data_IF_330393699336
#
_entry.id   IF_330393699336
#
_cell.length_a   1.000
_cell.length_b   1.000
_cell.length_c   1.000
_cell.angle_alpha   90.00
_cell.angle_beta   90.00
_cell.angle_gamma   90.00
#
_symmetry.space_group_name_H-M   'P 1'
#
loop_
_entity.id
_entity.type
_entity.pdbx_description
1 polymer ?
#
# COMPACT_ATOMS: atom_id res chain seq x y z
N UNK A 1 -8.07 28.68 -10.39
CA UNK A 1 -7.36 27.81 -11.42
C UNK A 1 -6.50 27.16 -10.44
N UNK A 2 -5.34 27.83 -9.87
CA UNK A 2 -4.57 27.47 -9.38
C UNK A 2 -4.68 26.64 -8.00
N UNK A 3 -5.90 27.15 -7.48
CA UNK A 3 -6.04 26.19 -6.07
C UNK A 3 -7.01 24.97 -6.75
N UNK A 4 -7.87 24.73 -7.99
CA UNK A 4 -8.01 23.94 -8.66
C UNK A 4 -7.32 22.64 -9.14
N UNK A 5 -6.02 23.47 -9.52
CA UNK A 5 -5.10 22.76 -10.00
C UNK A 5 -4.18 21.59 -8.88
N UNK A 6 -4.25 22.27 -7.74
CA UNK A 6 -3.69 21.65 -6.17
C UNK A 6 -4.83 21.01 -5.85
N UNK A 7 -5.80 21.00 -5.39
CA UNK A 7 -7.07 19.96 -5.43
C UNK A 7 -7.30 18.68 -6.39
N UNK A 8 -7.03 18.95 -7.71
CA UNK A 8 -6.77 18.01 -8.95
C UNK A 8 -5.69 17.09 -8.58
N UNK A 9 -3.89 17.69 -8.60
CA UNK A 9 -2.77 17.12 -8.38
C UNK A 9 -2.88 16.27 -7.09
N UNK A 10 -3.67 16.74 -6.02
CA UNK A 10 -3.88 16.09 -4.65
C UNK A 10 -4.75 14.94 -4.72
N UNK A 11 -5.33 15.00 -5.50
CA UNK A 11 -6.08 13.77 -5.47
C UNK A 11 -5.52 12.74 -6.52
N UNK A 12 -4.47 13.22 -7.19
CA UNK A 12 -3.45 12.26 -8.18
C UNK A 12 -2.63 11.66 -7.14
N UNK A 13 -2.09 12.11 -6.29
CA UNK A 13 -1.13 12.18 -5.34
C UNK A 13 -2.01 11.30 -4.50
N UNK A 14 -2.77 11.49 -4.15
CA UNK A 14 -3.86 10.12 -2.96
C UNK A 14 -4.24 9.13 -4.02
N UNK A 15 -3.81 8.76 -5.04
CA UNK A 15 -3.98 7.76 -5.76
C UNK A 15 -2.98 6.60 -5.38
N UNK A 16 -1.96 7.15 -5.46
CA UNK A 16 -0.19 6.62 -5.09
C UNK A 16 -0.70 6.06 -3.17
N UNK A 17 -1.09 6.96 -2.98
CA UNK A 17 -0.85 6.73 -1.50
C UNK A 17 -2.53 5.95 -1.10
N UNK A 18 -3.39 5.63 -1.65
CA UNK A 18 -4.48 4.48 -1.29
C UNK A 18 -3.62 3.39 -2.01
N UNK A 19 -2.83 3.15 -3.16
CA UNK A 19 -1.81 2.19 -3.21
C UNK A 19 -1.09 1.38 -2.33
N UNK A 20 -0.43 2.67 -1.58
CA UNK A 20 0.49 2.30 -0.44
C UNK A 20 -0.64 1.43 0.58
N UNK A 21 -1.56 1.99 0.88
CA UNK A 21 -2.70 1.47 1.53
C UNK A 21 -3.14 0.14 1.88
N UNK A 22 -3.62 -0.37 0.09
CA UNK A 22 -4.71 -1.22 -0.32
C UNK A 22 -4.29 -2.72 0.25
N UNK A 23 -2.83 -2.92 0.28
CA UNK A 23 -2.38 -4.12 1.00
C UNK A 23 -2.47 -4.06 2.82
N UNK A 24 -2.35 -3.25 3.06
CA UNK A 24 -2.45 -2.69 4.82
C UNK A 24 -4.09 -2.95 4.92
N UNK A 25 -4.58 -2.14 4.11
CA UNK A 25 -6.19 -2.73 4.55
C UNK A 25 -6.90 -4.10 4.24
N UNK A 26 -6.56 -4.79 3.61
CA UNK A 26 -6.10 -5.87 3.24
C UNK A 26 -6.26 -7.08 4.51
N UNK A 27 -4.63 -6.87 4.91
CA UNK A 27 -4.43 -7.67 5.97
C UNK A 27 -4.91 -7.38 7.13
N UNK A 28 -5.38 -5.83 7.42
CA UNK A 28 -5.61 -5.44 8.89
C UNK A 28 -7.32 -6.43 8.74
N UNK A 29 -7.99 -5.99 7.70
CA UNK A 29 -9.75 -6.25 7.40
C UNK A 29 -9.91 -8.06 7.91
N UNK A 30 -9.25 -8.51 7.46
CA UNK A 30 -8.76 -9.99 7.92
C UNK A 30 -8.71 -10.41 8.93
N UNK A 31 -7.27 -9.95 9.13
CA UNK A 31 -6.13 -10.76 10.11
C UNK A 31 -6.42 -9.63 11.75
N UNK A 32 -6.66 -8.48 11.35
CA UNK A 32 -6.84 -7.27 12.53
C UNK A 32 -5.39 -7.11 13.46
N UNK A 33 -4.40 -7.95 12.27
CA UNK A 33 -2.59 -7.58 12.80
C UNK A 33 -1.93 -6.24 12.09
N UNK A 34 -1.77 -5.51 12.57
CA UNK A 34 -0.77 -4.45 12.15
C UNK A 34 0.90 -5.36 11.38
N UNK A 35 0.93 -5.10 10.41
CA UNK A 35 2.65 -6.22 9.95
C UNK A 35 3.52 -4.54 9.42
N UNK A 36 3.89 -4.33 10.65
CA UNK A 36 4.87 -3.47 10.61
C UNK A 36 6.48 -3.75 9.54
N UNK A 37 6.52 -4.63 9.56
CA UNK A 37 7.45 -4.77 7.71
C UNK A 37 7.06 -4.56 6.48
N UNK A 38 5.54 -4.15 6.13
CA UNK A 38 4.77 -3.76 4.78
C UNK A 38 5.45 -3.12 4.25
N UNK A 39 6.14 -1.25 4.63
CA UNK A 39 6.74 -0.59 4.06
C UNK A 39 8.17 -1.31 3.68
N UNK A 40 8.75 -2.01 4.26
CA UNK A 40 9.73 -2.75 3.98
C UNK A 40 10.20 -3.69 2.74
N UNK A 41 8.53 -4.33 2.80
CA UNK A 41 8.15 -5.19 1.57
C UNK A 41 8.08 -4.53 0.20
N UNK A 42 7.67 -3.38 0.32
CA UNK A 42 7.52 -1.97 -0.81
C UNK A 42 8.17 -1.65 -0.85
N UNK A 43 9.32 -1.36 -0.60
CA UNK A 43 10.39 -0.52 -0.88
C UNK A 43 11.55 -2.13 -1.30
N UNK A 44 11.13 -2.65 -0.78
CA UNK A 44 11.82 -4.43 -1.31
C UNK A 44 11.29 -4.53 -2.99
N UNK A 45 10.08 -4.77 -3.03
CA UNK A 45 9.84 -4.45 -4.28
C UNK A 45 10.01 -3.57 -5.25
N UNK A 46 10.28 -2.15 -4.83
CA UNK A 46 11.24 -1.26 -5.94
C UNK A 46 12.59 -1.40 -6.31
N UNK A 47 13.21 -1.87 -5.14
CA UNK A 47 14.50 -2.36 -5.70
C UNK A 47 14.76 -3.57 -6.71
N UNK A 48 13.57 -4.39 -6.25
CA UNK A 48 13.49 -5.49 -7.66
C UNK A 48 13.38 -5.38 -8.58
N UNK A 49 12.29 -3.90 -9.00
CA UNK A 49 11.63 -3.30 -10.59
C UNK A 49 13.01 -2.91 -10.60
N UNK A 50 13.96 -2.02 -9.91
CA UNK A 50 15.14 -1.50 -10.58
C UNK A 50 16.24 -2.50 -10.98
N UNK A 51 16.24 -3.73 -10.27
CA UNK A 51 16.89 -4.56 -10.65
C UNK A 51 16.81 -5.08 -12.25
N UNK A 52 15.54 -5.41 -12.06
CA UNK A 52 15.08 -6.50 -13.41
C UNK A 52 15.25 -5.32 -14.46
N UNK A 53 14.64 -4.00 -13.82
CA UNK A 53 14.76 -2.66 -15.32
C UNK A 53 16.43 -2.56 -15.31
N UNK A 54 17.20 -2.89 -14.79
CA UNK A 54 18.66 -2.92 -15.24
C UNK A 54 19.67 -4.03 -15.87
N UNK A 55 18.69 -5.01 -15.56
CA UNK A 55 19.25 -6.96 -16.47
C UNK A 55 18.23 -6.79 -17.61
N UNK A 56 17.42 -6.02 -17.77
CA UNK A 56 16.44 -5.79 -19.14
C UNK A 56 15.80 -4.99 -19.24
N UNK A 57 17.09 -3.96 -19.82
CA UNK A 57 17.09 -2.35 -20.28
C UNK A 57 16.06 -2.54 -21.80
N UNK A 58 16.03 -3.98 -21.97
CA UNK A 58 15.64 -3.44 -23.60
C UNK A 58 13.72 -3.91 -23.31
N UNK A 59 13.53 -4.13 -21.96
CA UNK A 59 11.91 -3.82 -22.06
C UNK A 59 11.07 -3.06 -21.32
N UNK A 60 10.43 -2.03 -21.61
CA UNK A 60 9.63 -1.50 -20.54
C UNK A 60 9.78 -1.53 -19.27
N UNK A 61 10.04 -0.49 -18.80
CA UNK A 61 10.34 -0.80 -16.93
C UNK A 61 9.43 -0.81 -16.20
N UNK A 62 7.83 -0.51 -16.61
CA UNK A 62 6.48 -0.74 -16.38
C UNK A 62 5.99 -2.18 -16.13
N UNK A 63 6.53 -2.91 -17.52
CA UNK A 63 6.61 -4.31 -17.47
C UNK A 63 6.84 -5.55 -16.33
N UNK A 64 7.99 -4.73 -15.79
CA UNK A 64 8.69 -5.31 -14.88
C UNK A 64 7.81 -5.31 -13.84
N UNK A 65 6.47 -5.17 -13.52
CA UNK A 65 5.64 -5.11 -12.48
C UNK A 65 5.21 -6.52 -12.68
N UNK A 66 4.55 -7.17 -13.67
CA UNK A 66 4.30 -8.44 -13.61
C UNK A 66 5.33 -9.49 -13.31
N UNK A 67 6.53 -9.17 -12.87
CA UNK A 67 7.59 -10.56 -12.40
C UNK A 67 7.04 -10.14 -11.02
N UNK A 68 7.41 -8.50 -11.00
CA UNK A 68 7.77 -8.35 -9.55
C UNK A 68 6.55 -8.03 -8.50
N UNK A 69 4.81 -8.19 -8.89
CA UNK A 69 3.96 -8.46 -8.42
C UNK A 69 4.15 -10.47 -7.98
N UNK A 70 4.54 -11.19 -9.22
CA UNK A 70 4.38 -12.46 -8.51
C UNK A 70 5.57 -13.07 -7.89
N UNK A 71 6.12 -12.04 -7.66
CA UNK A 71 7.35 -12.53 -6.37
C UNK A 71 7.16 -11.96 -5.37
N UNK A 72 6.93 -10.97 -5.03
CA UNK A 72 6.01 -10.47 -4.08
C UNK A 72 4.87 -11.00 -3.38
N UNK A 73 3.79 -11.81 -4.49
CA UNK A 73 2.87 -12.58 -3.81
C UNK A 73 3.43 -13.99 -3.22
N UNK A 74 4.46 -14.29 -3.94
CA UNK A 74 5.02 -16.13 -3.46
C UNK A 74 6.43 -15.45 -2.34
N UNK A 75 6.61 -14.44 -2.04
CA UNK A 75 7.47 -14.13 -0.72
C UNK A 75 5.95 -13.70 0.13
N UNK A 76 4.68 -12.76 0.27
CA UNK A 76 3.82 -12.96 1.01
C UNK A 76 3.19 -14.09 1.59
N UNK A 77 2.79 -15.35 0.36
CA UNK A 77 2.23 -16.16 0.90
C UNK A 77 3.95 -16.98 2.20
N UNK A 78 4.70 -16.77 1.37
CA UNK A 78 5.14 -17.89 2.15
C UNK A 78 5.61 -17.08 3.55
N UNK A 79 6.03 -16.18 3.53
CA UNK A 79 6.23 -14.89 4.77
C UNK A 79 5.27 -15.49 6.19
N UNK A 80 3.95 -15.89 5.65
CA UNK A 80 2.56 -15.76 5.95
C UNK A 80 2.45 -17.12 6.80
N UNK A 81 3.00 -17.78 5.68
CA UNK A 81 2.70 -19.35 6.08
C UNK A 81 4.26 -20.08 7.33
N UNK A 82 5.30 -19.32 6.89
CA UNK A 82 6.45 -19.76 7.66
C UNK A 82 6.40 -18.98 8.99
N UNK A 83 6.42 -17.76 8.89
CA UNK A 83 6.84 -16.84 10.11
C UNK A 83 5.67 -16.41 10.79
N UNK A 84 4.69 -15.58 10.01
CA UNK A 84 3.47 -15.04 10.80
C UNK A 84 2.22 -15.90 11.26
N UNK A 85 1.99 -16.41 10.86
CA UNK A 85 0.65 -17.72 10.91
C UNK A 85 1.52 -18.84 12.80
N UNK A 86 3.30 -18.38 12.89
CA UNK A 86 3.16 -18.67 14.53
C UNK A 86 2.70 -17.90 15.42
N UNK A 87 2.39 -17.10 14.99
CA UNK A 87 2.14 -15.66 16.17
C UNK A 87 0.53 -15.27 15.83
N UNK A 88 0.47 -14.95 14.93
CA UNK A 88 -0.96 -14.21 14.10
C UNK A 88 -2.18 -14.82 15.82
N UNK A 89 -2.27 -16.24 15.83
CA UNK A 89 -3.34 -16.65 16.85
C UNK A 89 -2.78 -16.60 18.54
N UNK A 90 -1.89 -15.59 18.53
CA UNK A 90 -1.48 -15.63 20.00
C UNK A 90 -2.47 -14.58 20.77
N UNK A 91 -2.62 -15.28 22.01
CA UNK A 91 -3.53 -14.43 22.79
C UNK A 91 -3.32 -12.90 23.16
N UNK A 92 -1.79 -13.11 22.89
CA UNK A 92 -1.12 -11.29 23.06
C UNK A 92 -0.96 -10.66 21.69
N UNK A 93 -1.54 -9.46 21.63
CA UNK A 93 -1.49 -8.92 20.52
C UNK A 93 -0.29 -7.81 19.87
N UNK A 94 0.80 -8.02 21.21
CA UNK A 94 1.72 -7.49 20.95
C UNK A 94 3.04 -8.68 19.77
N UNK A 95 2.76 -9.83 20.14
CA UNK A 95 3.10 -11.03 19.76
C UNK A 95 3.55 -10.84 17.84
N UNK A 96 2.14 -10.44 17.35
CA UNK A 96 3.05 -10.49 15.63
C UNK A 96 3.53 -9.28 15.62
N UNK A 97 3.03 -7.86 16.18
CA UNK A 97 3.90 -6.23 16.06
C UNK A 97 5.28 -6.58 16.49
N UNK A 98 5.80 -7.55 17.51
CA UNK A 98 6.84 -7.84 17.81
C UNK A 98 7.84 -8.55 16.67
N UNK A 99 7.15 -9.51 16.01
CA UNK A 99 7.50 -10.48 14.73
C UNK A 99 7.79 -9.37 14.21
N UNK A 100 6.74 -8.74 12.94
CA UNK A 100 6.86 -8.18 11.74
C UNK A 100 8.13 -6.83 11.90
N UNK A 101 8.14 -6.13 13.32
CA UNK A 101 9.07 -5.40 13.44
C UNK A 101 10.55 -5.94 13.12
N UNK A 102 10.94 -7.31 14.16
CA UNK A 102 11.96 -7.58 13.70
C UNK A 102 12.38 -8.02 12.35
N UNK A 103 11.23 -8.35 11.44
CA UNK A 103 11.35 -8.50 10.22
C UNK A 103 11.81 -7.65 9.73
N UNK A 104 11.10 -6.28 9.89
CA UNK A 104 11.84 -4.77 9.49
C UNK A 104 12.82 -4.44 9.50
N UNK A 105 13.19 -5.02 10.66
CA UNK A 105 14.57 -4.28 10.57
C UNK A 105 15.42 -4.98 9.97
N UNK A 106 15.42 -7.04 9.95
CA UNK A 106 15.79 -7.70 9.16
C UNK A 106 15.89 -7.21 7.98
N UNK A 107 15.10 -7.05 6.86
CA UNK A 107 14.78 -6.39 5.68
C UNK A 107 15.78 -5.38 5.27
N UNK A 108 14.83 -4.54 6.20
CA UNK A 108 15.81 -3.07 6.06
C UNK A 108 17.57 -3.43 5.78
N UNK A 109 18.07 -3.85 6.46
CA UNK A 109 19.51 -4.05 6.67
C UNK A 109 19.82 -5.08 5.98
N UNK A 110 19.49 -6.40 5.42
CA UNK A 110 19.77 -6.84 4.30
C UNK A 110 19.62 -5.91 3.08
N UNK A 111 18.73 -5.31 2.87
CA UNK A 111 18.76 -4.10 1.71
C UNK A 111 20.18 -2.84 1.14
N UNK A 112 20.02 -2.80 2.91
CA UNK A 112 21.22 -1.84 2.63
C UNK A 112 22.72 -2.81 2.37
N UNK A 113 22.63 -3.83 2.46
CA UNK A 113 24.10 -4.87 2.78
C UNK A 113 24.26 -5.43 0.98
N UNK A 114 22.67 -5.66 0.30
CA UNK A 114 22.62 -5.91 -0.97
C UNK A 114 22.97 -4.75 -1.96
N UNK A 115 21.69 -3.64 -1.53
CA UNK A 115 21.56 -2.10 -2.70
C UNK A 115 22.44 -0.94 -1.95
N UNK A 116 23.28 -1.10 -0.98
CA UNK A 116 23.64 -0.32 -0.27
C UNK A 116 22.61 1.17 -0.02
N UNK A 117 23.12 1.99 0.75
CA UNK A 117 22.46 3.28 1.20
C UNK A 117 21.93 4.44 0.45
N UNK A 118 22.43 4.14 -0.43
CA UNK A 118 22.61 5.09 -1.75
C UNK A 118 20.82 5.24 -2.71
N UNK A 119 21.12 6.32 -2.86
CA UNK A 119 19.18 6.95 -3.33
C UNK A 119 19.45 6.38 -4.73
N UNK A 120 17.76 5.38 -4.84
CA UNK A 120 17.64 4.99 -6.01
C UNK A 120 16.50 6.00 -6.61
N UNK A 121 15.94 5.77 -7.80
CA UNK A 121 14.67 5.70 -8.35
C UNK A 121 14.37 5.10 -10.00
N UNK A 122 13.08 4.72 -10.25
CA UNK A 122 13.51 4.21 -10.97
C UNK A 122 12.61 5.23 -12.67
N UNK A 123 13.55 5.20 -13.14
CA UNK A 123 13.41 5.62 -14.49
C UNK A 123 12.63 5.02 -15.34
N UNK A 124 11.26 5.89 -16.11
CA UNK A 124 10.38 5.40 -17.05
C UNK A 124 10.66 5.75 -18.60
N UNK A 125 11.56 6.98 -18.79
CA UNK A 125 11.83 7.75 -19.37
C UNK A 125 10.58 8.63 -19.60
N UNK A 126 10.26 9.22 -20.99
CA UNK A 126 9.15 10.48 -21.44
C UNK A 126 8.15 10.48 -20.91
N UNK A 127 7.81 8.75 -20.28
CA UNK A 127 6.14 8.74 -19.88
C UNK A 127 6.16 9.36 -18.26
N UNK A 128 7.40 9.69 -17.33
CA UNK A 128 7.67 10.23 -16.53
C UNK A 128 7.24 11.89 -16.37
N UNK A 129 7.79 12.07 -17.37
CA UNK A 129 7.99 14.13 -17.88
C UNK A 129 6.24 13.96 -18.77
N UNK A 130 5.74 13.02 -19.00
CA UNK A 130 4.74 13.34 -20.27
C UNK A 130 3.03 14.10 -19.09
N UNK A 131 2.61 14.81 -19.75
CA UNK A 131 1.39 15.84 -19.32
C UNK A 131 0.17 15.99 -20.11
N UNK A 132 -0.77 16.37 -19.97
CA UNK A 132 -2.05 16.85 -20.44
C UNK A 132 -2.46 18.02 -20.40
N UNK A 133 -2.66 19.20 -20.90
CA UNK A 133 -3.22 20.03 -20.70
C UNK A 133 -4.68 20.25 -21.48
N UNK A 134 -5.75 20.76 -20.02
CA UNK A 134 -7.19 20.67 -20.04
C UNK A 134 -7.63 21.45 -19.58
N UNK A 135 -7.82 22.68 -20.54
CA UNK A 135 -8.58 23.93 -19.54
C UNK A 135 -7.57 24.82 -19.01
N UNK A 136 -5.93 24.99 -19.47
CA UNK A 136 -4.67 25.48 -18.83
C UNK A 136 -4.74 24.62 -17.78
N UNK A 137 -4.94 24.06 -17.18
CA UNK A 137 -4.85 22.76 -16.06
C UNK A 137 -3.40 21.61 -16.56
N UNK A 138 -2.43 21.50 -15.98
CA UNK A 138 -1.50 20.89 -16.42
C UNK A 138 -1.55 19.16 -15.40
N UNK A 139 -1.88 18.60 -16.28
CA UNK A 139 -2.12 16.81 -15.87
C UNK A 139 -1.17 16.34 -16.07
N UNK A 140 -0.38 15.38 -15.38
CA UNK A 140 0.87 14.71 -15.42
C UNK A 140 0.22 12.89 -15.35
N UNK A 141 0.79 12.32 -17.14
CA UNK A 141 -0.01 11.35 -17.47
C UNK A 141 0.55 9.92 -16.24
N UNK A 142 1.54 9.82 -15.34
CA UNK A 142 1.84 8.97 -14.72
C UNK A 142 1.10 8.92 -13.64
N UNK A 143 0.38 10.52 -13.07
CA UNK A 143 -0.19 10.29 -11.30
C UNK A 143 -1.32 10.43 -11.84
N UNK A 144 -2.09 10.60 -13.62
CA UNK A 144 -3.76 10.25 -13.24
C UNK A 144 -3.53 8.22 -13.58
N UNK A 145 -2.86 8.01 -14.15
CA UNK A 145 -2.92 6.62 -14.98
C UNK A 145 -2.72 5.51 -13.27
N UNK A 146 -1.78 6.28 -12.47
CA UNK A 146 -1.83 5.73 -10.65
C UNK A 146 -3.14 5.76 -10.33
N UNK A 147 -3.81 6.84 -9.95
CA UNK A 147 -4.58 7.07 -9.66
C UNK A 147 -5.89 6.27 -10.16
N UNK A 148 -6.03 5.82 -11.95
CA UNK A 148 -7.04 5.03 -12.14
C UNK A 148 -6.78 3.74 -11.69
N UNK A 149 -5.29 3.26 -11.71
CA UNK A 149 -5.24 1.98 -11.25
C UNK A 149 -5.18 1.47 -9.47
N UNK A 150 -5.42 2.84 -8.96
CA UNK A 150 -5.73 2.37 -7.40
C UNK A 150 -7.29 2.26 -7.54
N UNK A 151 -7.80 3.32 -8.41
CA UNK A 151 -9.56 2.99 -8.03
C UNK A 151 -10.22 1.34 -9.09
N UNK A 152 -9.24 1.18 -10.15
CA UNK A 152 -9.34 -0.35 -11.16
C UNK A 152 -9.18 -1.21 -9.78
N UNK A 153 -8.25 -1.27 -8.89
CA UNK A 153 -7.51 -2.26 -8.58
C UNK A 153 -8.17 -2.61 -6.95
N UNK A 154 -8.68 -0.98 -6.50
CA UNK A 154 -9.79 -1.56 -5.40
C UNK A 154 -11.29 -1.95 -5.50
N UNK A 155 -11.60 -1.58 -6.97
CA UNK A 155 -12.83 -2.05 -7.36
C UNK A 155 -12.88 -3.31 -7.52
N UNK A 156 -11.31 -4.31 -8.26
CA UNK A 156 -11.36 -5.44 -8.37
C UNK A 156 -11.52 -6.04 -7.34
N UNK A 157 -10.74 -5.82 -6.13
CA UNK A 157 -10.27 -6.48 -4.71
C UNK A 157 -11.57 -6.77 -4.01
N UNK A 158 -12.43 -5.52 -4.00
CA UNK A 158 -13.77 -5.63 -3.43
C UNK A 158 -14.68 -6.16 -4.84
N UNK A 159 -14.62 -6.34 -5.84
CA UNK A 159 -15.55 -7.50 -6.69
C UNK A 159 -15.41 -8.90 -6.17
N UNK A 160 -14.17 -8.81 -6.15
CA UNK A 160 -13.30 -10.69 -6.33
C UNK A 160 -13.52 -11.16 -4.54
N UNK A 161 -13.50 -10.16 -3.46
CA UNK A 161 -14.00 -10.46 -1.88
C UNK A 161 -15.69 -10.32 -2.01
N UNK A 162 -16.46 -9.61 -2.24
CA UNK A 162 -17.60 -9.55 -2.41
C UNK A 162 -18.28 -10.76 -3.37
N UNK A 163 -17.81 -11.15 -4.40
CA UNK A 163 -19.09 -12.14 -5.46
C UNK A 163 -18.35 -13.50 -5.54
N UNK A 164 -16.56 -13.60 -5.38
CA UNK A 164 -16.30 -14.74 -5.37
C UNK A 164 -16.53 -16.31 -4.59
N UNK A 165 -16.26 -16.94 -4.28
CA UNK A 165 -16.34 -17.97 -3.20
C UNK A 165 -15.12 -17.66 -2.45
N UNK A 166 -13.72 -17.82 -3.01
CA UNK A 166 -12.31 -17.19 -2.01
C UNK A 166 -12.91 -15.92 -1.48
N UNK A 167 -13.14 -14.91 -1.73
CA UNK A 167 -13.86 -13.53 -0.96
C UNK A 167 -15.03 -14.05 0.00
N UNK A 168 -16.07 -15.67 0.34
CA UNK A 168 -16.64 -15.53 1.06
C UNK A 168 -16.03 -15.96 2.37
N UNK A 169 -14.68 -16.85 1.58
CA UNK A 169 -14.04 -17.66 2.64
C UNK A 169 -13.10 -16.82 3.57
N UNK A 170 -12.67 -15.79 2.56
CA UNK A 170 -12.09 -14.52 3.54
C UNK A 170 -12.75 -13.89 4.85
N UNK A 171 -14.11 -13.19 4.45
CA UNK A 171 -14.96 -12.62 5.13
C UNK A 171 -15.23 -13.44 6.44
N UNK A 172 -16.11 -14.60 6.07
CA UNK A 172 -16.23 -15.46 7.17
C UNK A 172 -14.99 -16.02 7.83
N UNK A 173 -13.41 -16.55 7.40
CA UNK A 173 -12.38 -16.18 8.05
C UNK A 173 -12.29 -14.86 9.59
N UNK A 174 -12.52 -13.86 8.67
CA UNK A 174 -12.49 -12.57 9.28
C UNK A 174 -13.31 -12.58 10.81
N UNK A 175 -14.37 -12.75 10.02
CA UNK A 175 -15.17 -12.77 10.82
C UNK A 175 -15.42 -13.70 12.65
N UNK A 176 -15.12 -14.79 12.12
CA UNK A 176 -15.62 -16.28 13.55
C UNK A 176 -14.48 -17.61 12.80
N UNK A 177 -12.91 -17.10 12.78
CA UNK A 177 -11.71 -18.39 12.47
C UNK A 177 -12.31 -19.76 12.98
N UNK A 178 -12.44 -19.68 13.98
CA UNK A 178 -12.81 -20.94 14.50
C UNK A 178 -13.87 -21.69 14.08
N UNK A 179 -15.10 -21.22 13.48
CA UNK A 179 -16.15 -21.87 13.03
C UNK A 179 -15.62 -22.47 11.65
N UNK A 180 -15.25 -21.43 11.09
CA UNK A 180 -14.75 -21.70 9.65
C UNK A 180 -14.07 -23.07 9.51
N UNK A 181 -13.05 -23.26 10.88
CA UNK A 181 -12.63 -24.40 10.79
C UNK A 181 -13.36 -25.66 10.81
N UNK A 182 -13.83 -25.76 11.49
CA UNK A 182 -15.36 -26.90 11.53
C UNK A 182 -16.17 -27.08 10.17
N UNK A 183 -15.72 -26.26 9.26
CA UNK A 183 -16.45 -26.30 8.09
C UNK A 183 -15.59 -27.06 6.70
N UNK A 184 -13.97 -27.49 7.58
CA UNK A 184 -13.06 -27.98 6.50
C UNK A 184 -11.91 -26.99 5.93
N UNK A 185 -12.19 -25.89 6.09
CA UNK A 185 -11.25 -25.03 5.78
C UNK A 185 -10.13 -24.89 6.86
N UNK A 186 -9.37 -24.30 6.07
CA UNK A 186 -7.88 -23.94 6.93
C UNK A 186 -7.41 -23.08 7.03
N UNK A 187 -7.84 -21.89 7.96
CA UNK A 187 -7.63 -20.38 8.00
C UNK A 187 -5.82 -20.16 7.56
N UNK A 188 -5.35 -20.86 8.02
CA UNK A 188 -3.97 -20.64 7.93
C UNK A 188 -3.09 -20.74 6.78
N UNK A 189 -3.97 -21.21 5.98
CA UNK A 189 -3.77 -20.76 3.98
C UNK A 189 -4.73 -19.62 3.55
N UNK A 190 -5.85 -19.37 4.03
CA UNK A 190 -6.72 -18.27 3.80
C UNK A 190 -5.87 -17.09 4.15
N UNK A 191 -4.82 -17.35 5.45
CA UNK A 191 -3.89 -15.88 5.85
C UNK A 191 -3.09 -15.80 4.86
N UNK A 192 -2.39 -16.69 4.27
CA UNK A 192 -1.49 -17.08 3.46
C UNK A 192 -1.46 -16.42 1.93
N UNK A 193 -2.48 -16.62 1.56
CA UNK A 193 -3.07 -15.88 0.24
C UNK A 193 -3.70 -14.65 -0.04
N UNK A 194 -3.68 -13.79 1.20
CA UNK A 194 -4.31 -12.88 2.15
C UNK A 194 -3.23 -11.88 1.65
N UNK A 195 -1.91 -12.51 2.39
CA UNK A 195 -0.40 -11.80 2.85
C UNK A 195 0.34 -11.78 1.77
N UNK A 196 -0.01 -12.96 1.22
CA UNK A 196 0.20 -12.64 -0.58
C UNK A 196 0.01 -11.82 -1.69
N UNK A 197 -1.68 -12.11 -1.95
CA UNK A 197 -2.02 -10.61 -2.58
C UNK A 197 -1.41 -9.15 -1.69
N UNK A 198 -1.60 -9.20 -0.25
CA UNK A 198 -1.28 -7.76 0.04
C UNK A 198 0.29 -7.51 0.16
N UNK A 199 0.98 -8.28 -0.28
CA UNK A 199 2.37 -7.56 -0.94
C UNK A 199 2.67 -7.64 -1.80
N UNK A 200 1.28 -8.48 -3.00
CA UNK A 200 0.95 -8.20 -3.97
C UNK A 200 0.65 -6.83 -4.79
N UNK A 201 -0.42 -6.13 -3.78
CA UNK A 201 -1.03 -5.43 -4.60
C UNK A 201 -0.37 -3.91 -3.83
N UNK A 202 0.20 -3.97 -2.54
CA UNK A 202 1.64 -3.27 -2.44
C UNK A 202 3.06 -3.11 -2.89
N UNK A 203 3.57 -3.70 -3.66
CA UNK A 203 4.36 -4.31 -4.85
C UNK A 203 4.00 -3.09 -5.83
N UNK A 204 2.67 -2.64 -6.01
CA UNK A 204 2.24 -1.78 -7.37
C UNK A 204 2.80 -0.43 -6.62
N UNK A 205 2.26 -0.24 -5.88
CA UNK A 205 2.52 0.94 -4.58
C UNK A 205 3.83 1.76 -4.38
N UNK A 206 4.63 0.36 -3.98
CA UNK A 206 6.01 0.79 -4.34
C UNK A 206 6.84 0.92 -5.32
N UNK A 207 6.26 -0.13 -6.76
CA UNK A 207 7.30 0.67 -7.84
C UNK A 207 6.50 1.81 -8.53
N UNK A 208 5.34 1.91 -8.03
CA UNK A 208 4.54 3.84 -8.54
C UNK A 208 5.23 4.51 -7.69
N UNK A 209 6.22 4.21 -6.81
CA UNK A 209 6.41 5.59 -5.69
C UNK A 209 7.80 5.53 -6.41
N UNK A 210 8.69 4.45 -6.46
CA UNK A 210 9.91 4.51 -7.43
C UNK A 210 10.11 5.33 -9.08
N UNK A 211 8.99 5.12 -9.46
CA UNK A 211 8.74 5.92 -10.58
C UNK A 211 8.91 7.59 -10.48
N UNK A 212 7.60 8.06 -9.45
CA UNK A 212 7.24 9.13 -8.69
C UNK A 212 8.54 10.21 -8.60
N UNK A 213 9.52 8.94 -7.12
CA UNK A 213 10.56 9.72 -6.35
C UNK A 213 11.44 8.89 -5.84
N UNK A 214 12.50 9.26 -5.77
CA UNK A 214 13.45 8.61 -5.11
C UNK A 214 13.14 7.88 -3.65
N UNK A 215 13.93 6.96 -3.54
CA UNK A 215 13.82 6.10 -2.27
C UNK A 215 15.30 5.73 -2.03
N UNK A 216 15.47 4.91 -0.73
CA UNK A 216 16.46 4.50 0.06
C UNK A 216 15.87 2.81 0.78
N UNK A 217 16.88 2.45 1.22
CA UNK A 217 16.39 1.35 2.27
C UNK A 217 15.54 2.03 3.28
N UNK A 218 15.76 2.67 3.72
CA UNK A 218 15.10 3.55 4.99
C UNK A 218 13.67 4.24 5.07
N UNK A 219 13.71 4.62 3.74
CA UNK A 219 11.72 4.48 3.07
C UNK A 219 10.86 3.50 3.84
N UNK A 220 11.13 2.74 3.78
CA UNK A 220 10.16 1.45 4.31
C UNK A 220 8.97 2.25 5.20
N UNK A 221 9.47 2.66 6.74
CA UNK A 221 8.99 3.38 7.18
C UNK A 221 7.99 4.81 7.30
N UNK A 222 8.94 5.29 6.79
CA UNK A 222 7.87 6.83 6.15
C UNK A 222 6.48 6.15 5.11
N UNK A 223 6.79 5.34 4.67
CA UNK A 223 5.63 4.55 3.64
C UNK A 223 4.72 4.09 4.42
N UNK A 224 5.38 3.05 5.33
CA UNK A 224 4.46 2.42 5.99
C UNK A 224 3.38 3.65 6.93
N UNK A 225 3.77 4.46 7.32
CA UNK A 225 3.11 5.54 8.01
C UNK A 225 2.06 5.94 7.19
N UNK A 226 2.03 6.38 6.13
CA UNK A 226 1.53 6.74 4.88
C UNK A 226 0.19 5.90 4.81
N UNK A 227 0.69 4.42 4.52
CA UNK A 227 -0.46 3.19 3.89
C UNK A 227 -1.40 3.25 5.45
N UNK A 228 -0.64 3.97 6.73
CA UNK A 228 -1.25 3.25 8.08
C UNK A 228 -2.40 4.12 8.03
N UNK A 229 -2.32 5.60 7.99
CA UNK A 229 -3.08 6.82 7.84
C UNK A 229 -3.91 6.58 6.89
N UNK A 230 -3.76 6.26 5.65
CA UNK A 230 -5.12 6.08 4.48
C UNK A 230 -6.01 4.78 5.56
N UNK A 231 -5.32 4.10 6.01
CA UNK A 231 -6.29 2.26 6.33
C UNK A 231 -7.17 3.32 7.36
N UNK A 232 -6.34 3.96 8.42
CA UNK A 232 -7.16 4.48 9.77
C UNK A 232 -8.37 5.89 9.42
N UNK A 233 -7.65 6.61 8.63
CA UNK A 233 -8.58 7.69 8.00
C UNK A 233 -9.95 7.04 7.36
N UNK A 234 -9.24 5.76 6.48
CA UNK A 234 -10.75 5.07 5.55
C UNK A 234 -11.75 4.77 6.40
N UNK A 235 -11.48 4.41 7.21
CA UNK A 235 -12.04 3.31 8.44
C UNK A 235 -11.69 1.80 8.11
N UNK A 236 -11.20 0.89 8.95
CA UNK A 236 -10.57 -0.38 9.21
C UNK A 236 -11.57 -1.13 8.47
N UNK A 237 -11.59 -1.53 7.38
CA UNK A 237 -12.12 -2.81 6.74
C UNK A 237 -12.49 -2.27 5.73
N UNK A 238 -12.48 -0.55 5.41
CA UNK A 238 -13.78 -0.27 4.61
C UNK A 238 -12.34 -0.34 3.00
N UNK A 239 -12.61 -1.08 1.74
CA UNK A 239 -11.70 -0.68 0.71
C UNK A 239 -11.89 0.28 0.04
N UNK A 240 -12.92 0.78 0.15
CA UNK A 240 -13.42 2.09 -0.46
C UNK A 240 -13.08 3.58 0.58
N UNK A 241 -13.13 3.12 1.34
CA UNK A 241 -13.03 3.77 2.95
C UNK A 241 -11.29 4.25 2.66
N UNK A 242 -10.61 3.16 2.59
CA UNK A 242 -9.14 3.58 1.97
C UNK A 242 -8.62 4.07 0.69
N UNK A 243 -9.68 4.03 -0.26
CA UNK A 243 -8.93 4.70 -1.07
C UNK A 243 -9.69 6.65 -1.31
N UNK A 244 -10.63 6.55 -0.50
CA UNK A 244 -10.84 7.99 -0.16
C UNK A 244 -10.19 8.75 0.92
N UNK A 245 -9.40 7.94 1.72
CA UNK A 245 -8.39 7.96 2.93
C UNK A 245 -7.21 8.54 1.99
N UNK A 246 -6.64 7.71 1.48
CA UNK A 246 -5.86 7.90 0.18
C UNK A 246 -5.80 9.41 -0.49
N UNK A 247 -6.82 10.00 -1.33
CA UNK A 247 -6.95 11.06 -2.07
C UNK A 247 -7.10 12.49 -1.09
N UNK A 248 -8.14 11.96 0.55
CA UNK A 248 -7.72 13.10 1.50
C UNK A 248 -6.56 13.52 2.00
N UNK A 249 -5.90 12.32 2.24
CA UNK A 249 -4.50 12.64 2.71
C UNK A 249 -3.40 13.33 1.38
N UNK A 250 -3.69 12.78 0.09
CA UNK A 250 -2.75 13.87 -0.55
C UNK A 250 -3.02 14.81 -1.04
N UNK A 251 -4.27 15.11 -1.13
CA UNK A 251 -4.69 16.65 -1.06
C UNK A 251 -4.75 17.39 0.30
N UNK A 252 -4.65 17.08 1.65
CA UNK A 252 -3.96 17.82 2.52
C UNK A 252 -2.58 18.01 2.65
N UNK A 253 -2.14 17.53 1.94
CA UNK A 253 -0.45 17.35 1.55
C UNK A 253 0.19 18.35 0.69
N UNK A 254 -0.72 18.67 -0.30
CA UNK A 254 -0.44 19.35 -1.30
C UNK A 254 -1.04 20.65 -1.11
N UNK A 255 -2.57 20.74 -0.75
CA UNK A 255 -3.01 22.34 0.14
C UNK A 255 -1.40 22.41 1.10
N UNK A 256 -1.67 21.95 2.28
CA UNK A 256 0.14 22.10 3.03
C UNK A 256 1.22 22.37 2.02
N UNK A 257 1.41 22.04 1.08
CA UNK A 257 2.65 22.29 0.04
C UNK A 257 2.75 23.85 -0.84
N UNK A 258 1.04 24.13 -0.68
CA UNK A 258 0.62 25.31 -1.19
C UNK A 258 1.12 26.76 0.06
N UNK A 259 0.67 26.24 1.20
CA UNK A 259 0.69 26.86 2.20
C UNK A 259 2.09 27.32 2.62
N UNK A 260 2.45 26.36 2.69
CA UNK A 260 3.94 26.23 3.07
C UNK A 260 5.13 24.95 2.16
N UNK A 261 5.62 25.23 1.83
CA UNK A 261 6.57 24.57 0.89
C UNK A 261 7.60 23.30 1.56
N UNK A 262 8.00 23.87 3.65
CA UNK A 262 8.22 22.42 3.45
C UNK A 262 7.18 21.93 4.59
N UNK A 263 5.84 21.87 4.69
CA UNK A 263 5.30 21.51 5.74
C UNK A 263 3.90 20.51 5.19
N UNK A 264 4.03 19.66 3.64
CA UNK A 264 3.36 19.13 2.94
C UNK A 264 2.86 17.72 3.91
N UNK A 265 3.71 17.41 4.61
CA UNK A 265 3.72 15.56 5.18
C UNK A 265 2.95 15.79 6.68
N UNK A 266 3.39 17.31 7.48
CA UNK A 266 2.70 18.21 8.64
C UNK A 266 1.29 18.15 8.20
N UNK A 267 0.81 18.55 7.36
CA UNK A 267 -0.70 19.00 6.91
C UNK A 267 -1.37 17.52 6.71
N UNK A 268 -0.53 16.74 5.94
CA UNK A 268 -1.25 15.06 6.07
C UNK A 268 -1.39 14.42 7.17
N UNK A 269 -0.55 14.35 8.21
CA UNK A 269 -0.42 14.09 9.58
C UNK A 269 -1.45 15.04 10.47
N UNK A 270 -1.14 15.81 10.34
CA UNK A 270 -2.78 16.26 11.28
C UNK A 270 -3.79 16.46 10.90
N UNK A 271 -4.04 16.32 9.29
CA UNK A 271 -5.25 15.57 8.74
C UNK A 271 -5.81 14.21 9.90
N UNK A 272 -5.28 13.62 9.78
CA UNK A 272 -4.99 12.21 9.85
C UNK A 272 -5.16 12.33 11.45
N UNK A 273 -4.35 13.50 12.65
CA UNK A 273 -4.68 13.11 14.23
C UNK A 273 -5.81 13.62 14.08
N UNK A 274 -6.42 14.92 13.38
CA UNK A 274 -7.87 15.61 13.52
C UNK A 274 -8.94 14.30 13.48
N UNK A 275 -8.77 13.41 12.35
CA UNK A 275 -9.58 12.83 12.26
C UNK A 275 -9.85 11.62 13.09
N UNK A 276 -8.91 11.44 13.77
CA UNK A 276 -9.08 10.58 14.75
C UNK A 276 -9.59 10.76 16.09
N UNK A 277 -9.60 12.05 16.44
CA UNK A 277 -10.49 12.62 17.29
C UNK A 277 -11.48 13.06 17.11
N UNK A 278 -12.20 13.69 15.81
CA UNK A 278 -13.28 13.63 15.73
C UNK A 278 -14.04 12.14 15.17
N UNK A 279 -13.56 11.64 14.49
CA UNK A 279 -14.31 10.41 13.90
C UNK A 279 -13.44 9.26 13.98
N UNK A 280 -13.16 8.55 14.95
CA UNK A 280 -12.23 7.16 14.98
C UNK A 280 -12.39 5.83 14.52
N UNK A 281 -13.71 5.83 13.98
CA UNK A 281 -14.63 4.86 12.91
C UNK A 281 -14.10 5.07 11.83
N UNK A 282 -13.02 6.29 11.07
CA UNK A 282 -13.28 6.41 9.75
C UNK A 282 -13.88 7.11 9.40
N UNK A 283 -13.81 7.90 7.74
CA UNK A 283 -14.48 8.43 6.81
C UNK A 283 -16.14 7.77 6.09
N UNK A 284 -15.63 5.79 6.15
CA UNK A 284 -17.08 5.88 5.51
C UNK A 284 -17.08 4.08 6.90
N UNK A 285 -17.97 3.66 7.56
CA UNK A 285 -18.58 2.62 8.30
C UNK A 285 -18.01 1.60 7.55
N UNK A 286 -17.41 0.57 8.71
CA UNK A 286 -17.20 -0.63 7.85
C UNK A 286 -18.37 -1.48 7.64
N UNK A 287 -18.11 -1.80 6.40
CA UNK A 287 -19.12 -3.19 5.97
C UNK A 287 -18.79 -4.06 5.40
N UNK A 288 -17.27 -4.50 6.23
CA UNK A 288 -17.31 -6.30 5.22
C UNK A 288 -18.18 -7.23 5.77
#
# INVERSE_FOLDING_TARGET
MIWVETLINGALLGGLYALLGIGLALVFGVMRVVNIAHGEFMVLSAFCAVLLSNLFPQVPPLLMLIPVIALSFAVGWLYQAVIVNRVVTSPDPLSPLLLTFGVSVILRNVMVEIFGADVRSLQVGELSRASLEIAGLNIGIMPLLTLVLAALLFMALQLVLRHTEFGRIVRATADRRDIVRLSGVKPDRVYNYVMGLSLALGAIGGVLLAVRSSFTPFSGAERLLIAFEVVVLGGLGSFWGALLGGIALGMAQLIGLKIDPNAGLLYAHLLFFIMLLIRPSGLVSSRV
#
